data_IF_035641908776
#
_entry.id   IF_035641908776
#
_cell.length_a   1.000
_cell.length_b   1.000
_cell.length_c   1.000
_cell.angle_alpha   90.00
_cell.angle_beta   90.00
_cell.angle_gamma   90.00
#
_symmetry.space_group_name_H-M   'P 1'
#
loop_
_entity.id
_entity.type
_entity.pdbx_description
1 polymer ?
#
# COMPACT_ATOMS: atom_id res chain seq x y z
N UNK A 1 -14.11 -17.72 -0.58
CA UNK A 1 -13.91 -16.71 -1.70
C UNK A 1 -14.07 -15.33 -0.80
N UNK A 2 -12.35 -15.32 -0.02
CA UNK A 2 -12.37 -14.47 1.03
C UNK A 2 -11.97 -13.53 0.15
N UNK A 3 -13.03 -12.02 0.40
CA UNK A 3 -12.98 -11.37 -0.19
C UNK A 3 -12.28 -10.30 0.89
N UNK A 4 -11.24 -9.97 0.30
CA UNK A 4 -9.95 -9.24 0.79
C UNK A 4 -10.67 -7.86 0.86
N UNK A 5 -11.20 -6.72 1.95
CA UNK A 5 -11.50 -5.64 1.41
C UNK A 5 -10.90 -4.32 1.93
N UNK A 6 -10.25 -4.44 0.74
CA UNK A 6 -8.63 -3.41 0.55
C UNK A 6 -9.47 -1.91 0.38
N UNK A 7 -8.76 -1.16 1.59
CA UNK A 7 -9.31 0.08 1.47
C UNK A 7 -8.91 1.07 0.26
N UNK A 8 -9.54 0.95 -0.76
CA UNK A 8 -9.42 1.25 -2.09
C UNK A 8 -8.71 2.59 -2.20
N UNK A 9 -9.26 3.44 -1.36
CA UNK A 9 -8.89 5.00 -1.68
C UNK A 9 -7.24 5.31 -1.06
N UNK A 10 -7.27 4.63 0.10
CA UNK A 10 -5.67 4.18 0.85
C UNK A 10 -4.61 3.97 -0.26
N UNK A 11 -4.75 2.49 -0.88
CA UNK A 11 -3.95 2.08 -1.70
C UNK A 11 -3.85 2.68 -3.26
N UNK A 12 -5.02 3.18 -3.51
CA UNK A 12 -4.83 4.16 -4.59
C UNK A 12 -3.54 5.30 -4.27
N UNK A 13 -3.77 6.10 -3.42
CA UNK A 13 -3.11 7.34 -3.07
C UNK A 13 -1.58 6.58 -2.65
N UNK A 14 -1.56 5.61 -2.28
CA UNK A 14 0.16 5.27 -2.05
C UNK A 14 0.61 4.88 -3.31
N UNK A 15 -0.17 4.10 -4.19
CA UNK A 15 0.16 3.97 -5.56
C UNK A 15 0.35 5.03 -6.40
N UNK A 16 -0.61 6.19 -6.12
CA UNK A 16 -0.15 7.67 -7.17
C UNK A 16 1.27 8.09 -6.18
N UNK A 17 1.35 7.77 -5.23
CA UNK A 17 2.96 8.30 -4.11
C UNK A 17 3.95 7.35 -4.80
N UNK A 18 3.71 6.35 -4.71
CA UNK A 18 4.92 5.63 -5.52
C UNK A 18 5.36 5.86 -6.84
N UNK A 19 4.15 6.09 -8.00
CA UNK A 19 4.91 6.37 -9.15
C UNK A 19 5.48 8.03 -9.31
N UNK A 20 5.19 8.75 -8.52
CA UNK A 20 5.62 10.14 -8.01
C UNK A 20 6.92 10.06 -7.60
N UNK A 21 7.62 9.03 -6.87
CA UNK A 21 8.72 8.78 -6.03
C UNK A 21 9.67 8.24 -7.33
N UNK A 22 8.94 7.20 -8.38
CA UNK A 22 9.93 6.45 -8.91
C UNK A 22 10.16 7.66 -10.21
N UNK A 23 9.68 8.58 -10.58
CA UNK A 23 9.58 9.85 -11.67
C UNK A 23 10.72 10.94 -11.05
N UNK A 24 10.52 11.03 -9.94
CA UNK A 24 11.53 11.83 -9.00
C UNK A 24 12.54 11.33 -8.89
N UNK A 25 12.83 9.83 -8.72
CA UNK A 25 14.54 9.50 -8.44
C UNK A 25 14.35 9.46 -6.70
N UNK A 26 13.40 9.56 -5.76
CA UNK A 26 12.96 9.92 -4.48
C UNK A 26 13.06 8.46 -3.68
N UNK A 27 14.20 7.62 -4.02
CA UNK A 27 14.49 6.28 -3.21
C UNK A 27 13.86 6.47 -1.81
N UNK A 28 14.13 7.27 -0.59
CA UNK A 28 13.83 7.56 0.50
C UNK A 28 12.15 7.70 0.91
N UNK A 29 11.48 7.89 0.05
CA UNK A 29 10.34 8.02 0.10
C UNK A 29 9.89 6.66 -0.58
N UNK A 30 10.31 6.15 -1.65
CA UNK A 30 9.57 5.49 -2.49
C UNK A 30 9.59 4.05 -1.14
N UNK A 31 10.69 3.85 -0.32
CA UNK A 31 11.02 2.80 0.16
C UNK A 31 9.88 3.18 1.67
N UNK A 32 9.60 3.88 1.86
CA UNK A 32 8.65 4.34 3.23
C UNK A 32 7.07 3.74 2.51
N UNK A 33 6.68 4.34 1.15
CA UNK A 33 5.38 4.34 0.71
C UNK A 33 5.74 2.62 0.37
N UNK A 34 6.46 1.86 -0.39
CA UNK A 34 6.34 -0.01 -0.32
C UNK A 34 5.58 -0.32 0.91
N UNK A 35 6.50 0.04 2.34
CA UNK A 35 6.33 -0.15 3.57
C UNK A 35 4.75 -0.27 4.14
N UNK A 36 4.01 1.17 3.81
CA UNK A 36 2.68 1.72 3.95
C UNK A 36 2.12 1.02 2.82
N UNK A 37 2.53 0.74 1.81
CA UNK A 37 1.23 -0.35 0.99
C UNK A 37 1.46 -2.00 1.48
N UNK A 38 2.46 -2.12 2.19
CA UNK A 38 2.78 -3.83 2.81
C UNK A 38 1.67 -4.17 4.32
N UNK A 39 1.70 -2.61 4.51
CA UNK A 39 1.11 -2.78 5.91
C UNK A 39 -0.67 -2.61 5.30
N UNK A 40 -0.76 -1.80 4.72
CA UNK A 40 -2.74 -2.08 4.31
C UNK A 40 -2.51 -3.19 3.69
N UNK A 41 -2.22 -3.75 2.91
CA UNK A 41 -2.51 -5.45 2.20
C UNK A 41 -2.13 -6.21 3.78
N UNK A 42 -1.41 -6.05 4.76
CA UNK A 42 -1.27 -6.80 6.19
C UNK A 42 -2.17 -7.28 6.60
N UNK A 43 -2.86 -5.37 6.82
CA UNK A 43 -3.48 -5.59 8.47
C UNK A 43 -4.78 -6.15 7.58
N UNK A 44 -5.55 -6.44 6.67
CA UNK A 44 -6.36 -6.78 5.87
C UNK A 44 -6.40 -8.41 5.78
N UNK A 45 -5.24 -8.77 5.68
CA UNK A 45 -5.76 -10.77 5.32
C UNK A 45 -5.34 -10.85 7.61
N UNK A 46 -4.74 -10.19 8.00
CA UNK A 46 -5.18 -10.95 9.86
C UNK A 46 -6.52 -10.80 9.71
N UNK A 47 -7.16 -9.66 9.59
CA UNK A 47 -8.96 -9.30 10.10
C UNK A 47 -9.40 -10.76 9.77
N UNK A 48 -9.38 -11.38 8.45
CA UNK A 48 -9.78 -12.58 7.50
C UNK A 48 -9.68 -14.16 8.29
N UNK A 49 -8.73 -14.06 9.66
CA UNK A 49 -8.33 -14.87 10.32
C UNK A 49 -9.04 -15.40 11.26
N UNK A 50 -9.87 -14.35 11.60
CA UNK A 50 -10.68 -14.60 13.38
C UNK A 50 -11.91 -14.62 12.76
#
# INVERSE_FOLDING_TARGET
>A
MDVLLVPRAEVRQVLVDLETFLDLGLWGYLYQAMAELEEILGEDASLSET
#
